data_IF_809227645628
#
_entry.id   IF_809227645628
#
_cell.length_a   1.000
_cell.length_b   1.000
_cell.length_c   1.000
_cell.angle_alpha   90.00
_cell.angle_beta   90.00
_cell.angle_gamma   90.00
#
_symmetry.space_group_name_H-M   'P 1'
#
loop_
_entity.id
_entity.type
_entity.pdbx_description
1 polymer ?
#
# COMPACT_ATOMS: atom_id res chain seq x y z
N UNK A 1 7.63 4.23 -29.11
CA UNK A 1 7.65 5.76 -27.82
C UNK A 1 8.22 5.15 -26.62
N UNK A 2 9.28 5.33 -25.94
CA UNK A 2 10.33 4.62 -24.98
C UNK A 2 9.79 5.69 -24.33
N UNK A 3 8.58 5.76 -23.23
CA UNK A 3 8.79 6.71 -22.20
C UNK A 3 9.39 6.53 -21.02
N UNK A 4 10.71 7.14 -20.90
CA UNK A 4 11.45 7.49 -20.50
C UNK A 4 11.26 8.11 -19.48
N UNK A 5 10.01 7.73 -18.90
CA UNK A 5 9.78 8.66 -17.34
C UNK A 5 10.99 8.50 -16.11
N UNK A 6 11.14 9.78 -15.62
CA UNK A 6 12.82 9.29 -14.60
C UNK A 6 11.68 9.00 -13.68
N UNK A 7 12.10 7.39 -13.04
CA UNK A 7 12.02 6.70 -12.24
C UNK A 7 11.38 7.59 -11.09
N UNK A 8 12.09 8.89 -10.57
CA UNK A 8 11.19 9.73 -9.54
C UNK A 8 9.98 10.01 -9.75
N UNK A 9 9.65 10.45 -11.04
CA UNK A 9 8.38 11.11 -11.34
C UNK A 9 7.20 9.75 -11.14
N UNK A 10 7.62 8.67 -11.70
CA UNK A 10 6.62 7.65 -11.50
C UNK A 10 6.50 7.24 -10.10
N UNK A 11 7.02 7.36 -9.21
CA UNK A 11 6.97 7.36 -7.18
C UNK A 11 6.49 8.63 -7.26
N UNK A 12 6.74 9.76 -8.01
CA UNK A 12 5.68 10.89 -7.30
C UNK A 12 4.01 10.58 -7.52
N UNK A 13 3.73 10.31 -8.86
CA UNK A 13 2.71 9.62 -9.31
C UNK A 13 1.71 8.76 -8.34
N UNK A 14 2.42 7.44 -8.47
CA UNK A 14 2.02 6.62 -7.38
C UNK A 14 1.97 6.87 -6.14
N UNK A 15 2.37 8.00 -5.33
CA UNK A 15 2.28 8.53 -4.62
C UNK A 15 0.92 8.91 -4.35
N UNK A 16 0.60 9.89 -5.34
CA UNK A 16 -0.63 10.94 -5.56
C UNK A 16 -1.86 10.38 -5.52
N UNK A 17 -1.53 9.17 -6.59
CA UNK A 17 -2.72 8.11 -7.07
C UNK A 17 -2.90 7.25 -5.27
N UNK A 18 -2.42 6.83 -4.62
CA UNK A 18 -2.12 6.44 -3.43
C UNK A 18 -3.16 7.04 -2.39
N UNK A 19 -2.70 8.15 -2.45
CA UNK A 19 -3.27 8.85 -1.48
C UNK A 19 -4.66 9.85 -1.81
N UNK A 20 -4.97 9.95 -3.04
CA UNK A 20 -6.32 10.42 -3.97
C UNK A 20 -7.10 8.96 -3.66
N UNK A 21 -6.85 7.81 -3.74
CA UNK A 21 -7.20 6.58 -3.76
C UNK A 21 -7.95 6.30 -2.35
N UNK A 22 -7.12 6.37 -1.12
CA UNK A 22 -7.12 6.42 0.10
C UNK A 22 -8.20 7.37 0.83
N UNK A 23 -8.16 8.81 0.08
CA UNK A 23 -8.96 9.98 0.59
C UNK A 23 -10.57 9.50 -0.03
N UNK A 24 -10.76 8.85 -1.44
CA UNK A 24 -11.80 8.71 -1.93
C UNK A 24 -12.71 7.63 -1.01
N UNK A 25 -11.64 6.49 -0.73
CA UNK A 25 -12.57 5.36 0.03
C UNK A 25 -13.01 5.89 1.00
N UNK A 26 -12.20 6.62 1.93
CA UNK A 26 -12.76 7.23 3.17
C UNK A 26 -14.09 8.18 2.80
N UNK A 27 -14.20 8.65 2.09
CA UNK A 27 -15.41 9.71 1.65
C UNK A 27 -16.22 8.62 1.18
N UNK A 28 -15.89 7.36 0.09
CA UNK A 28 -17.40 6.60 0.23
C UNK A 28 -17.63 5.76 1.31
N UNK A 29 -17.02 5.96 2.49
CA UNK A 29 -17.75 5.26 3.59
C UNK A 29 -17.13 3.76 3.48
N UNK A 30 -15.91 3.24 2.74
CA UNK A 30 -15.33 2.15 2.53
C UNK A 30 -14.72 1.75 3.67
N UNK A 31 -14.50 0.71 4.56
CA UNK A 31 -13.45 0.46 4.93
C UNK A 31 -12.26 0.50 4.45
N UNK A 32 -11.18 0.75 5.17
CA UNK A 32 -10.08 0.89 4.79
C UNK A 32 -8.63 -0.42 5.65
N UNK A 33 -8.22 -1.00 4.61
CA UNK A 33 -7.33 -2.26 5.70
C UNK A 33 -5.84 -1.87 5.14
N UNK A 34 -5.05 -1.68 5.95
CA UNK A 34 -3.54 -1.37 6.26
C UNK A 34 -2.49 -2.32 7.17
N UNK A 35 -1.58 -2.30 6.77
CA UNK A 35 -0.87 -3.19 8.11
C UNK A 35 -0.13 -1.75 8.90
N UNK A 36 -0.46 -1.95 9.78
CA UNK A 36 0.78 -1.68 11.44
C UNK A 36 1.52 -2.41 12.48
N UNK A 37 2.43 -2.21 11.63
CA UNK A 37 3.50 -3.09 12.42
C UNK A 37 2.82 -4.79 11.54
N UNK A 38 2.96 -5.51 13.01
CA UNK A 38 2.29 -7.00 12.65
C UNK A 38 1.23 -7.21 12.25
N UNK A 39 0.53 -5.92 11.93
CA UNK A 39 -0.91 -6.19 12.42
C UNK A 39 -1.52 -5.81 10.88
N UNK A 40 -2.38 -6.83 10.56
CA UNK A 40 -3.35 -6.37 9.11
C UNK A 40 -4.70 -5.49 9.74
N UNK A 41 -4.78 -4.43 9.58
CA UNK A 41 -5.72 -3.59 10.19
C UNK A 41 -7.18 -2.95 9.43
N UNK A 42 -8.50 -3.15 9.85
CA UNK A 42 -9.32 -3.05 8.93
C UNK A 42 -9.69 -1.69 9.59
N UNK A 43 -9.74 -0.28 9.05
CA UNK A 43 -10.05 1.00 9.41
C UNK A 43 -11.78 1.34 8.97
N UNK A 44 -12.72 1.58 9.75
CA UNK A 44 -14.33 1.31 9.33
C UNK A 44 -14.04 2.81 9.48
N UNK A 45 -15.16 3.58 8.54
CA UNK A 45 -15.43 5.10 7.96
C UNK A 45 -16.19 5.51 9.35
N UNK A 46 -16.47 4.83 10.32
CA UNK A 46 -17.25 5.15 11.95
C UNK A 46 -15.80 5.41 12.67
N UNK A 47 -14.67 4.77 12.19
CA UNK A 47 -13.57 5.02 12.82
C UNK A 47 -13.04 3.84 14.15
N UNK A 48 -13.85 2.56 13.79
CA UNK A 48 -13.52 1.59 14.37
C UNK A 48 -12.69 1.16 13.68
N UNK A 49 -11.95 0.38 14.79
CA UNK A 49 -10.61 -0.32 14.26
C UNK A 49 -10.63 -1.76 14.20
N UNK A 50 -10.70 -2.71 13.32
CA UNK A 50 -10.75 -4.08 13.36
C UNK A 50 -9.27 -4.63 13.05
N UNK A 51 -8.41 -5.91 13.82
CA UNK A 51 -7.69 -6.03 14.15
C UNK A 51 -7.82 -7.74 12.81
N UNK A 52 -7.78 -7.70 11.74
CA UNK A 52 -8.25 -8.54 10.63
C UNK A 52 -7.02 -10.37 11.19
N UNK A 53 -5.65 -9.76 11.36
CA UNK A 53 -4.25 -10.86 10.96
C UNK A 53 -3.58 -10.34 12.07
N UNK A 54 -3.06 -11.04 13.20
CA UNK A 54 -1.59 -10.87 13.50
C UNK A 54 -0.71 -11.71 12.90
N UNK A 55 0.19 -10.81 12.03
CA UNK A 55 1.46 -11.51 11.11
C UNK A 55 2.74 -11.93 11.76
N UNK A 56 2.90 -13.08 12.11
CA UNK A 56 3.89 -13.81 12.73
C UNK A 56 5.43 -12.63 12.60
N UNK A 57 5.43 -12.41 11.62
CA UNK A 57 6.60 -11.23 11.06
C UNK A 57 6.01 -10.03 10.89
N UNK A 58 6.58 -8.98 10.79
CA UNK A 58 6.30 -7.32 10.26
C UNK A 58 6.47 -7.30 8.94
N UNK A 59 7.44 -7.60 8.56
CA UNK A 59 8.13 -7.49 7.28
C UNK A 59 8.52 -8.81 6.07
N UNK A 60 7.72 -8.73 5.42
CA UNK A 60 8.08 -9.76 4.53
C UNK A 60 8.88 -9.11 3.25
N UNK A 61 9.94 -8.11 3.95
CA UNK A 61 10.74 -7.53 3.03
C UNK A 61 11.18 -8.93 1.28
N UNK A 62 10.33 -8.80 0.26
CA UNK A 62 10.58 -9.37 -0.61
C UNK A 62 11.79 -9.32 -1.18
N UNK A 63 12.77 -10.38 -0.51
CA UNK A 63 14.22 -10.10 -1.35
C UNK A 63 14.21 -10.32 -2.72
N UNK A 64 14.79 -9.00 -3.08
CA UNK A 64 15.05 -8.69 -4.61
C UNK A 64 15.55 -10.12 -5.29
N UNK A 65 14.73 -10.81 -5.72
CA UNK A 65 15.31 -11.67 -6.61
C UNK A 65 16.05 -10.98 -8.24
N UNK A 66 17.16 -10.75 -7.74
CA UNK A 66 17.96 -10.44 -9.55
C UNK A 66 17.88 -11.55 -10.37
N UNK A 67 17.14 -11.34 -11.37
CA UNK A 67 17.56 -12.79 -12.64
C UNK A 67 18.35 -12.10 -13.36
N UNK A 68 20.04 -12.26 -13.01
CA UNK A 68 20.61 -12.68 -14.54
C UNK A 68 20.30 -12.89 -15.56
N UNK A 69 19.77 -12.70 -16.99
CA UNK A 69 19.94 -13.23 -18.08
C UNK A 69 21.48 -13.12 -18.20
N UNK A 70 21.69 -14.75 -18.25
CA UNK A 70 23.09 -15.08 -19.39
C UNK A 70 22.62 -15.31 -20.36
#
# INVERSE_FOLDING_TARGET
MRSDIPKKRLIESARKATTEAVKKTRQSGVAITYQSGKKIVKKHPDGREEVLKTLDRAYVRTSKKSYKIG
#
